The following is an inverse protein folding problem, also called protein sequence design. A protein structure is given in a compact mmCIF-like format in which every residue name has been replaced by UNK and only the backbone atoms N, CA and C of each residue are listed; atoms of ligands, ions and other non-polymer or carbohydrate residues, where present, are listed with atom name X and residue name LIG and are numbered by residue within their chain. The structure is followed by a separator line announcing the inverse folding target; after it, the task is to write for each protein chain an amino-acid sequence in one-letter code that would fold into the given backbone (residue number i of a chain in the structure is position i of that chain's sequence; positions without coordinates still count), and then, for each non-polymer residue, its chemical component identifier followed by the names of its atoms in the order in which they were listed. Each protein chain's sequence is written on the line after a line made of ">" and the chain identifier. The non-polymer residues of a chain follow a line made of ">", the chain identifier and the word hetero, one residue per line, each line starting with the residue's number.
data_IF_722517967172
#
_entry.id   IF_722517967172
#
_cell.length_a   1.000
_cell.length_b   1.000
_cell.length_c   1.000
_cell.angle_alpha   90.00
_cell.angle_beta   90.00
_cell.angle_gamma   90.00
#
_symmetry.space_group_name_H-M   'P 1'
#
loop_
_entity.id
_entity.type
_entity.pdbx_description
1 polymer ?
#
# COMPACT_ATOMS: atom_id res chain seq x y z
N UNK A 1 21.21 27.85 -29.45
CA UNK A 1 20.74 26.23 -28.50
C UNK A 1 20.43 27.06 -27.16
N UNK A 2 19.35 26.79 -27.02
CA UNK A 2 18.85 27.21 -25.64
C UNK A 2 19.02 26.21 -24.83
N UNK A 3 19.90 26.26 -23.59
CA UNK A 3 20.37 25.53 -22.46
C UNK A 3 19.49 25.28 -21.54
N UNK A 4 18.57 23.98 -22.13
CA UNK A 4 17.46 23.52 -20.84
C UNK A 4 17.92 23.55 -19.59
N UNK A 5 17.20 24.18 -19.04
CA UNK A 5 17.70 24.50 -17.64
C UNK A 5 17.08 22.98 -16.97
N UNK A 6 17.78 21.85 -16.53
CA UNK A 6 17.63 20.81 -15.57
C UNK A 6 16.61 21.41 -14.71
N UNK A 7 15.16 21.35 -14.08
CA UNK A 7 14.56 21.56 -13.05
C UNK A 7 15.02 20.41 -12.41
N UNK A 8 15.89 20.18 -11.23
CA UNK A 8 15.94 19.48 -10.08
C UNK A 8 14.54 19.71 -9.34
N UNK A 9 14.04 18.31 -9.18
CA UNK A 9 12.93 18.62 -8.38
C UNK A 9 12.85 19.16 -7.41
N UNK A 10 12.48 20.07 -7.21
CA UNK A 10 12.69 20.83 -5.96
C UNK A 10 11.99 19.86 -4.70
N UNK A 11 12.04 18.59 -4.61
CA UNK A 11 11.64 17.63 -3.34
C UNK A 11 12.61 16.84 -3.52
N UNK A 12 13.52 16.40 -4.14
CA UNK A 12 14.47 15.70 -3.90
C UNK A 12 15.95 16.25 -3.34
N UNK A 13 15.90 15.97 -2.05
CA UNK A 13 16.59 15.91 -1.03
C UNK A 13 17.54 15.09 -0.99
N UNK A 14 18.89 15.50 -1.07
CA UNK A 14 19.65 13.68 -0.68
C UNK A 14 19.58 13.68 1.40
N UNK A 15 19.37 14.50 2.17
CA UNK A 15 19.54 14.25 3.62
C UNK A 15 18.18 13.62 3.59
N UNK A 16 16.99 14.16 3.09
CA UNK A 16 15.52 12.88 3.37
C UNK A 16 16.49 11.60 2.74
N UNK A 17 16.94 11.77 1.62
CA UNK A 17 16.70 9.70 0.79
C UNK A 17 17.85 9.55 2.09
N UNK A 18 18.62 10.13 2.62
CA UNK A 18 19.54 8.91 3.53
C UNK A 18 19.32 9.17 4.92
N UNK A 19 18.06 9.57 5.48
CA UNK A 19 17.00 9.58 6.88
C UNK A 19 16.26 8.32 6.18
N UNK A 20 15.27 8.12 4.82
CA UNK A 20 14.16 7.21 4.81
C UNK A 20 15.95 5.77 4.23
N UNK A 21 16.29 5.99 3.99
CA UNK A 21 17.35 5.07 4.03
C UNK A 21 18.00 3.99 5.16
N UNK A 22 18.34 5.11 6.08
CA UNK A 22 18.32 4.60 7.68
C UNK A 22 17.29 4.18 8.46
N UNK A 23 16.18 4.24 7.88
CA UNK A 23 15.24 3.74 8.26
C UNK A 23 14.89 2.49 7.64
N UNK A 24 15.10 2.07 6.64
CA UNK A 24 15.10 1.16 5.70
C UNK A 24 15.70 0.14 6.53
N UNK A 25 16.90 0.35 6.18
CA UNK A 25 18.26 -0.37 6.84
C UNK A 25 18.13 -1.13 8.31
N UNK A 26 17.33 -0.19 8.90
CA UNK A 26 16.62 -0.43 10.30
C UNK A 26 15.87 -1.43 10.61
N UNK A 27 15.05 -1.68 9.55
CA UNK A 27 13.68 -2.36 9.34
C UNK A 27 14.05 -3.59 8.87
N UNK A 28 15.12 -3.97 8.12
CA UNK A 28 15.68 -4.80 7.68
C UNK A 28 16.27 -5.92 8.03
N UNK A 29 17.67 -4.89 9.19
CA UNK A 29 18.42 -5.62 9.83
C UNK A 29 18.42 -6.08 11.34
N UNK A 30 17.14 -5.15 12.06
CA UNK A 30 16.91 -5.14 13.23
C UNK A 30 16.24 -6.64 13.93
N UNK A 31 16.48 -7.56 14.81
CA UNK A 31 15.77 -8.69 14.92
C UNK A 31 15.13 -8.11 16.60
N UNK A 32 14.61 -6.85 16.60
CA UNK A 32 13.94 -6.36 17.76
C UNK A 32 12.68 -6.78 17.01
N UNK A 33 11.44 -7.05 17.69
CA UNK A 33 9.82 -6.49 17.21
C UNK A 33 9.37 -5.44 17.06
N UNK A 34 9.73 -4.89 18.17
CA UNK A 34 9.39 -3.73 18.11
C UNK A 34 9.81 -2.53 17.51
N UNK A 35 11.18 -2.45 17.00
CA UNK A 35 11.78 -1.68 16.47
C UNK A 35 11.72 -2.31 14.97
N UNK A 36 11.07 -3.60 14.52
CA UNK A 36 10.33 -3.45 13.13
C UNK A 36 9.07 -2.93 13.35
N UNK A 37 8.25 -2.88 14.14
CA UNK A 37 6.93 -2.11 14.25
C UNK A 37 6.83 -0.41 13.89
N UNK A 38 7.89 -0.10 14.77
CA UNK A 38 8.35 1.54 14.73
C UNK A 38 8.89 1.70 13.49
N UNK A 39 9.52 1.33 13.04
CA UNK A 39 10.40 1.63 11.70
C UNK A 39 9.33 1.58 10.55
N UNK A 40 9.02 0.28 10.56
CA UNK A 40 7.63 0.58 9.61
C UNK A 40 6.62 1.29 9.43
N UNK A 41 6.22 1.26 10.84
CA UNK A 41 5.05 2.68 10.81
C UNK A 41 5.29 4.19 10.62
N UNK A 42 6.96 4.05 10.70
CA UNK A 42 6.99 5.37 10.45
C UNK A 42 7.69 5.39 8.67
N UNK A 43 8.04 4.25 8.10
CA UNK A 43 7.91 4.39 6.88
C UNK A 43 6.48 4.44 6.03
N UNK A 44 5.37 3.98 6.86
CA UNK A 44 3.93 4.41 5.99
C UNK A 44 3.76 5.72 6.21
N UNK A 45 4.06 6.25 7.47
CA UNK A 45 3.89 7.69 7.77
C UNK A 45 4.38 8.49 7.19
N UNK A 46 5.66 8.37 6.37
CA UNK A 46 6.42 9.18 5.18
C UNK A 46 5.65 9.21 3.95
N UNK A 47 5.40 7.89 3.76
CA UNK A 47 4.97 6.98 2.60
C UNK A 47 3.79 8.26 1.95
N UNK A 48 2.98 8.45 2.87
CA UNK A 48 1.47 9.95 3.13
C UNK A 48 2.47 11.02 1.95
N UNK A 49 3.19 11.51 2.25
CA UNK A 49 3.97 12.94 1.77
C UNK A 49 4.21 12.71 0.30
N UNK A 50 3.64 13.13 -0.74
CA UNK A 50 4.54 13.57 -1.66
C UNK A 50 5.99 13.65 -2.12
N UNK A 51 6.35 14.83 -1.18
CA UNK A 51 7.95 14.52 -1.67
C UNK A 51 8.62 13.52 -1.09
N UNK A 52 8.22 12.53 -0.61
CA UNK A 52 8.94 11.36 -0.24
C UNK A 52 8.60 10.44 -1.44
N UNK A 53 8.47 10.17 -2.66
CA UNK A 53 7.25 9.57 -2.91
C UNK A 53 8.78 8.96 -4.27
N UNK A 54 9.45 9.88 -4.61
CA UNK A 54 10.70 9.68 -5.35
C UNK A 54 11.44 8.81 -4.82
N UNK A 55 11.93 9.45 -3.52
CA UNK A 55 13.11 8.49 -2.86
C UNK A 55 12.46 7.12 -2.30
N UNK A 56 10.95 6.95 -1.90
CA UNK A 56 10.48 5.41 -2.19
C UNK A 56 10.54 4.84 -3.23
N UNK A 57 10.55 5.19 -4.55
CA UNK A 57 10.49 4.64 -5.62
C UNK A 57 12.29 3.98 -5.61
N UNK A 58 13.27 5.15 -5.75
CA UNK A 58 14.19 4.90 -5.73
C UNK A 58 14.98 4.05 -4.69
N UNK A 59 14.51 3.97 -3.35
CA UNK A 59 15.20 2.87 -2.29
C UNK A 59 14.37 1.76 -2.22
N UNK A 60 13.15 1.45 -3.06
CA UNK A 60 12.20 0.64 -3.41
C UNK A 60 11.69 0.04 -1.99
N UNK A 61 11.38 1.34 -0.99
CA UNK A 61 10.39 0.71 0.17
C UNK A 61 9.71 0.44 0.06
N UNK A 62 8.74 0.35 -1.28
CA UNK A 62 7.38 -0.49 -1.82
C UNK A 62 7.76 -2.12 -2.16
N UNK A 63 8.59 -2.82 -2.17
CA UNK A 63 8.86 -4.08 -1.75
C UNK A 63 9.27 -4.37 -0.06
N UNK A 64 9.46 -3.54 0.86
CA UNK A 64 9.41 -3.84 1.37
C UNK A 64 7.88 -4.28 2.28
N UNK A 65 7.03 -3.13 2.44
CA UNK A 65 5.56 -3.33 2.32
C UNK A 65 5.24 -4.38 1.56
N UNK A 66 5.61 -4.71 0.51
CA UNK A 66 4.95 -5.97 -0.50
C UNK A 66 4.96 -7.19 0.50
N UNK A 67 6.48 -7.42 0.61
CA UNK A 67 6.87 -8.38 1.28
C UNK A 67 6.46 -8.76 2.76
N UNK A 68 6.19 -7.90 3.07
CA UNK A 68 5.66 -8.10 4.84
C UNK A 68 3.82 -7.85 4.83
N UNK A 69 2.89 -7.44 4.16
CA UNK A 69 1.58 -7.76 3.66
C UNK A 69 1.15 -8.80 4.98
N UNK A 70 1.48 -9.60 4.64
CA UNK A 70 1.52 -11.10 5.12
C UNK A 70 2.23 -11.75 6.50
N UNK A 71 3.20 -10.48 7.29
CA UNK A 71 3.49 -10.81 8.01
C UNK A 71 2.44 -11.36 9.10
N UNK A 72 3.33 -12.27 10.09
CA UNK A 72 2.43 -13.05 11.25
C UNK A 72 2.07 -11.90 12.31
N UNK A 73 3.11 -10.82 12.40
CA UNK A 73 2.59 -9.68 13.61
C UNK A 73 1.85 -8.86 12.82
N UNK A 74 0.66 -8.86 12.99
CA UNK A 74 -0.65 -7.92 12.53
C UNK A 74 -0.41 -6.39 12.71
N UNK A 75 0.46 -5.67 13.20
CA UNK A 75 1.10 -4.58 13.40
C UNK A 75 2.15 -4.56 12.19
N UNK A 76 2.94 -5.02 11.93
CA UNK A 76 3.89 -4.98 10.89
C UNK A 76 3.02 -5.36 9.01
N UNK A 77 2.15 -5.84 9.74
CA UNK A 77 1.64 -6.48 8.24
C UNK A 77 0.38 -4.98 7.95
N UNK A 78 -0.48 -4.93 8.98
CA UNK A 78 -0.92 -3.22 8.72
C UNK A 78 -0.22 -2.33 8.53
N UNK A 79 0.24 -1.89 8.89
CA UNK A 79 1.66 -0.52 8.31
C UNK A 79 2.12 -1.19 7.28
N UNK A 80 2.80 -2.40 7.05
CA UNK A 80 3.17 -2.64 5.19
C UNK A 80 1.45 -2.33 4.52
N UNK A 81 0.98 -2.48 4.66
CA UNK A 81 -0.81 -2.59 3.87
C UNK A 81 -0.88 -0.51 3.44
N UNK A 82 -0.88 -0.40 5.22
CA UNK A 82 -1.31 1.14 5.02
C UNK A 82 -0.07 2.22 4.21
N UNK A 83 1.15 1.75 4.27
CA UNK A 83 2.53 1.99 3.23
C UNK A 83 1.95 1.92 1.72
N UNK A 84 1.77 0.81 1.67
CA UNK A 84 1.17 0.41 0.02
C UNK A 84 -0.22 1.25 -0.04
N UNK A 85 -0.99 1.35 0.59
CA UNK A 85 -2.50 2.35 0.24
C UNK A 85 -1.99 4.01 -0.29
N UNK A 86 -1.02 4.51 0.43
CA UNK A 86 -0.29 5.96 0.44
C UNK A 86 -0.11 5.84 -1.04
N UNK A 87 1.10 4.44 -1.70
CA UNK A 87 1.55 4.94 -2.75
C UNK A 87 0.75 4.70 -4.28
N UNK A 88 -0.61 3.88 -3.43
CA UNK A 88 -1.23 3.11 -4.73
C UNK A 88 -1.35 4.21 -5.92
N UNK A 89 -2.02 5.47 -5.51
CA UNK A 89 -1.83 6.11 -6.36
C UNK A 89 -0.92 6.42 -7.71
N UNK A 90 0.71 6.11 -7.08
CA UNK A 90 1.55 6.43 -8.06
C UNK A 90 1.38 5.58 -9.80
N UNK A 91 1.65 5.76 -10.53
CA UNK A 91 1.18 4.80 -11.83
C UNK A 91 2.23 3.47 -11.84
N UNK A 92 3.33 3.78 -11.61
CA UNK A 92 4.36 2.64 -11.29
C UNK A 92 4.32 1.80 -10.15
N UNK A 93 3.55 1.99 -9.38
CA UNK A 93 3.17 1.38 -8.04
C UNK A 93 1.88 0.74 -8.16
N UNK A 94 0.61 1.31 -8.60
CA UNK A 94 -0.45 0.92 -9.31
C UNK A 94 -0.29 -0.50 -10.08
N UNK A 95 0.34 -0.33 -11.19
CA UNK A 95 1.12 -0.79 -12.21
C UNK A 95 1.58 -2.58 -11.69
N UNK A 96 2.22 -2.19 -10.62
CA UNK A 96 2.91 -3.09 -9.91
C UNK A 96 2.08 -4.20 -9.38
N UNK A 97 1.28 -3.44 -8.56
CA UNK A 97 0.38 -3.87 -7.48
C UNK A 97 -0.80 -4.88 -8.04
N UNK A 98 -1.50 -4.28 -9.08
CA UNK A 98 -2.50 -5.04 -9.92
C UNK A 98 -1.68 -6.02 -10.85
N UNK A 99 -0.95 -6.59 -10.56
CA UNK A 99 -0.29 -7.13 -11.28
C UNK A 99 -0.48 -9.26 -10.73
N UNK A 100 -1.36 -10.01 -11.58
CA UNK A 100 -1.55 -11.06 -10.87
C UNK A 100 -1.09 -11.92 -9.92
N UNK A 101 -0.13 -12.08 -9.42
CA UNK A 101 0.76 -12.46 -8.12
C UNK A 101 0.60 -11.53 -7.04
N UNK A 102 1.11 -10.17 -7.27
CA UNK A 102 0.89 -8.98 -6.12
C UNK A 102 -0.82 -9.07 -5.96
N UNK A 103 -1.25 -8.71 -6.69
CA UNK A 103 -2.73 -8.38 -6.51
C UNK A 103 -3.49 -10.02 -5.60
N UNK A 104 -3.22 -10.67 -5.97
CA UNK A 104 -3.39 -12.09 -5.75
C UNK A 104 -2.81 -11.73 -3.65
N UNK A 105 -1.76 -11.71 -3.49
CA UNK A 105 -1.18 -11.45 -1.95
C UNK A 105 -1.98 -10.88 -1.20
N UNK A 106 -2.55 -9.32 -1.86
CA UNK A 106 -2.93 -8.50 -1.14
C UNK A 106 -4.40 -9.11 -0.92
N UNK A 107 -4.59 -9.43 -2.16
CA UNK A 107 -6.22 -10.01 -1.36
C UNK A 107 -6.22 -11.06 -0.57
N UNK A 108 -4.82 -11.91 -0.51
CA UNK A 108 -4.87 -13.08 0.93
C UNK A 108 -4.96 -12.43 2.12
N UNK A 109 -4.13 -11.61 2.35
CA UNK A 109 -4.00 -10.64 3.46
C UNK A 109 -4.81 -9.96 3.99
N UNK A 110 -6.16 -9.80 3.06
CA UNK A 110 -6.96 -9.02 3.79
C UNK A 110 -8.21 -10.55 3.82
N UNK A 111 -8.43 -11.05 3.28
CA UNK A 111 -9.45 -12.54 3.76
C UNK A 111 -8.61 -13.25 4.64
N UNK A 112 -7.03 -13.07 5.32
CA UNK A 112 -6.64 -13.70 6.48
C UNK A 112 -7.13 -12.75 7.85
N UNK A 113 -7.62 -11.34 7.43
CA UNK A 113 -7.70 -10.72 8.59
C UNK A 113 -8.98 -9.46 8.52
N UNK A 114 -10.13 -10.55 8.51
CA UNK A 114 -11.59 -10.16 7.68
C UNK A 114 -11.94 -9.45 9.47
N UNK A 115 -11.73 -9.69 10.14
CA UNK A 115 -11.76 -9.17 11.90
C UNK A 115 -11.09 -8.02 11.82
N UNK A 116 -10.18 -7.69 11.48
CA UNK A 116 -9.39 -6.03 11.23
C UNK A 116 -9.81 -5.45 10.45
N UNK A 117 -10.92 -4.28 10.95
CA UNK A 117 -11.29 -3.20 10.24
C UNK A 117 -10.44 -2.26 9.31
N UNK A 118 -9.37 -1.78 10.49
CA UNK A 118 -8.27 -0.91 9.77
C UNK A 118 -7.91 -1.52 8.57
N UNK A 119 -7.57 -2.87 8.69
CA UNK A 119 -7.26 -3.59 7.47
C UNK A 119 -8.12 -3.68 6.31
N UNK A 120 -8.96 -3.93 6.57
CA UNK A 120 -10.29 -4.05 4.97
C UNK A 120 -10.28 -2.91 4.57
N UNK A 121 -10.16 -1.75 5.33
CA UNK A 121 -10.39 -0.21 4.90
C UNK A 121 -9.20 -0.11 3.82
N UNK A 122 -7.71 -0.46 4.45
CA UNK A 122 -7.05 0.53 3.84
C UNK A 122 -6.74 -0.94 2.30
N UNK A 123 -7.25 -1.98 2.43
CA UNK A 123 -7.14 -2.69 1.12
C UNK A 123 -8.29 -2.24 0.34
N UNK A 124 -9.33 -1.78 1.03
CA UNK A 124 -10.33 -1.44 0.16
C UNK A 124 -9.80 -0.14 -0.58
N UNK A 125 -9.29 0.82 0.02
CA UNK A 125 -8.68 1.80 -0.35
C UNK A 125 -8.02 1.77 -1.62
N UNK A 126 -6.88 0.65 -1.54
CA UNK A 126 -6.16 0.21 -2.94
C UNK A 126 -7.03 -0.29 -4.30
N UNK A 127 -8.13 -1.05 -3.91
CA UNK A 127 -9.08 -1.05 -5.09
C UNK A 127 -10.01 -0.26 -5.48
N UNK A 128 -10.19 0.99 -4.65
CA UNK A 128 -10.76 2.34 -4.92
C UNK A 128 -9.96 3.31 -5.80
N UNK A 129 -8.51 2.73 -5.76
CA UNK A 129 -7.71 3.93 -6.41
C UNK A 129 -7.31 3.21 -7.80
N UNK A 130 -7.54 1.59 -7.96
CA UNK A 130 -7.23 1.07 -8.73
C UNK A 130 -8.24 1.38 -10.08
N UNK A 131 -9.39 0.88 -9.59
CA UNK A 131 -10.65 1.55 -9.71
C UNK A 131 -11.01 2.81 -10.61
N UNK A 132 -10.42 3.91 -9.77
CA UNK A 132 -10.53 5.36 -10.21
C UNK A 132 -9.44 5.61 -11.17
N UNK A 133 -8.25 5.27 -11.20
CA UNK A 133 -7.46 4.94 -12.26
C UNK A 133 -7.84 4.04 -13.45
N UNK A 134 -9.13 3.46 -13.89
CA UNK A 134 -9.75 2.38 -14.73
C UNK A 134 -8.65 1.31 -14.78
N UNK A 135 -8.00 0.52 -13.72
CA UNK A 135 -6.62 -0.30 -14.10
C UNK A 135 -7.39 -1.81 -14.09
N UNK A 136 -8.71 -1.75 -13.35
CA UNK A 136 -9.35 -3.08 -12.85
C UNK A 136 -9.90 -3.56 -14.27
N UNK A 137 -9.06 -4.45 -15.18
CA UNK A 137 -9.60 -4.40 -16.57
C UNK A 137 -10.07 -6.23 -16.79
N UNK A 138 -9.16 -6.86 -16.14
CA UNK A 138 -8.95 -8.10 -16.18
C UNK A 138 -10.19 -8.68 -15.23
N UNK A 139 -10.91 -9.69 -15.96
CA UNK A 139 -11.85 -10.16 -15.46
C UNK A 139 -11.45 -11.49 -14.52
N UNK A 140 -10.52 -11.65 -14.14
CA UNK A 140 -9.87 -12.58 -12.95
C UNK A 140 -9.97 -12.05 -11.98
N UNK A 141 -9.12 -10.65 -11.97
CA UNK A 141 -9.12 -9.30 -11.06
C UNK A 141 -10.64 -9.09 -10.39
N UNK A 142 -11.45 -9.05 -11.63
CA UNK A 142 -13.14 -8.66 -11.62
C UNK A 142 -13.38 -9.31 -10.11
N UNK A 143 -13.34 -10.82 -10.91
CA UNK A 143 -13.81 -11.96 -10.04
C UNK A 143 -13.08 -12.25 -8.35
N UNK A 144 -12.12 -11.53 -8.03
CA UNK A 144 -11.17 -11.89 -6.78
C UNK A 144 -11.74 -10.86 -6.19
N UNK A 145 -11.97 -9.34 -6.94
CA UNK A 145 -12.52 -8.14 -5.95
C UNK A 145 -13.73 -9.01 -5.63
N UNK A 146 -14.69 -9.18 -6.50
CA UNK A 146 -16.09 -10.32 -6.11
C UNK A 146 -16.29 -10.99 -5.17
N UNK A 147 -15.26 -11.65 -4.98
CA UNK A 147 -15.29 -13.09 -3.92
C UNK A 147 -14.63 -12.19 -2.83
N UNK A 148 -13.78 -11.18 -2.62
CA UNK A 148 -13.03 -10.53 -1.41
C UNK A 148 -14.43 -9.42 -0.75
N UNK A 149 -15.14 -8.96 -1.53
CA UNK A 149 -16.30 -8.29 -0.86
C UNK A 149 -17.48 -8.86 -0.21
N UNK A 150 -17.64 -9.41 -1.25
CA UNK A 150 -18.34 -11.31 -0.23
C UNK A 150 -17.93 -11.99 0.81
N UNK A 151 -16.59 -11.85 1.27
CA UNK A 151 -16.37 -12.34 2.39
C UNK A 151 -15.88 -11.34 3.30
N UNK A 152 -16.08 -10.35 3.35
CA UNK A 152 -16.43 -8.83 3.64
C UNK A 152 -17.68 -8.55 4.47
N UNK A 153 -18.54 -8.50 3.48
CA UNK A 153 -20.20 -8.63 3.71
C UNK A 153 -20.59 -9.81 4.70
N UNK A 154 -20.07 -11.07 4.80
CA UNK A 154 -19.82 -12.28 5.94
C UNK A 154 -19.45 -11.89 6.92
N UNK A 155 -18.46 -10.77 6.99
CA UNK A 155 -18.06 -10.57 8.44
C UNK A 155 -18.37 -9.78 8.99
N UNK A 156 -19.61 -9.34 8.80
CA UNK A 156 -20.96 -8.63 9.17
C UNK A 156 -20.12 -7.26 10.63
N UNK A 157 -19.00 -6.57 9.63
CA UNK A 157 -18.58 -5.23 10.37
C UNK A 157 -19.67 -4.08 10.14
N UNK A 158 -19.74 -3.17 11.30
CA UNK A 158 -20.65 -2.16 11.37
C UNK A 158 -19.81 -0.83 10.93
N UNK A 159 -18.49 -1.18 10.41
CA UNK A 159 -17.78 0.28 10.04
C UNK A 159 -18.07 1.12 8.86
N UNK A 160 -18.74 2.28 8.93
CA UNK A 160 -19.52 2.97 7.86
C UNK A 160 -18.36 2.84 6.44
N UNK A 161 -16.86 2.91 6.97
CA UNK A 161 -16.05 3.57 5.65
C UNK A 161 -16.14 2.15 4.85
N UNK A 162 -16.33 0.90 5.48
CA UNK A 162 -16.27 -0.10 5.16
C UNK A 162 -17.74 -0.28 4.31
N UNK A 163 -18.87 -0.50 4.63
CA UNK A 163 -20.09 -0.20 4.02
C UNK A 163 -19.93 1.13 2.24
N UNK A 164 -19.42 1.82 2.70
CA UNK A 164 -19.29 2.72 1.65
C UNK A 164 -18.36 2.47 0.57
N UNK A 165 -17.34 2.28 1.02
CA UNK A 165 -15.90 1.38 0.26
C UNK A 165 -16.44 0.63 -1.11
N UNK A 166 -17.03 -0.58 0.08
CA UNK A 166 -17.69 -1.72 -1.13
C UNK A 166 -18.55 -1.45 -1.58
N UNK A 167 -19.50 -0.06 -1.31
CA UNK A 167 -20.88 -0.09 -2.10
C UNK A 167 -20.13 0.90 -3.90
N UNK A 168 -19.20 1.93 -3.37
CA UNK A 168 -17.91 2.66 -4.61
C UNK A 168 -17.35 1.23 -5.22
N UNK A 169 -16.98 0.44 -5.12
CA UNK A 169 -16.31 -0.52 -5.76
C UNK A 169 -17.48 -1.48 -6.61
N UNK A 170 -18.92 -2.01 -5.81
CA UNK A 170 -19.59 -2.43 -6.67
C UNK A 170 -20.61 -1.57 -7.69
N UNK A 171 -21.15 -0.45 -7.45
CA UNK A 171 -21.73 0.48 -7.91
C UNK A 171 -21.71 0.67 -9.67
N UNK A 172 -20.45 0.01 -10.51
CA UNK A 172 -20.01 0.54 -11.59
C UNK A 172 -19.16 -0.74 -12.37
#
# INVERSE_FOLDING_TARGET
>A
MSKKKYYKSKYFDQSRLLYLDQLREEFLSTKVLDHKRQTIANLANFAYNPENHLHFLQLKIHDIFLSNIASDDDAVALFSLKGLANLASLPSIAALLIKKNQFKMIVSAMESRLNSEDFIINGLLIIMIFKSMNIIENVETKKEISKLLEKIAESKSNDVRIVNYMKIIKDS
#
